data_IF_498604589781
#
_entry.id   IF_498604589781
#
_cell.length_a   1.000
_cell.length_b   1.000
_cell.length_c   1.000
_cell.angle_alpha   90.00
_cell.angle_beta   90.00
_cell.angle_gamma   90.00
#
_symmetry.space_group_name_H-M   'P 1'
#
loop_
_entity.id
_entity.type
_entity.pdbx_description
1 polymer ?
#
# COMPACT_ATOMS: atom_id res chain seq x y z
N UNK A 1 2.45 -35.68 -52.48
CA UNK A 1 2.20 -36.01 -51.16
C UNK A 1 3.81 -34.87 -49.90
N UNK A 2 3.15 -34.60 -49.80
CA UNK A 2 3.50 -33.12 -49.25
C UNK A 2 3.27 -33.26 -47.43
N UNK A 3 4.54 -33.25 -47.31
CA UNK A 3 4.50 -33.90 -45.31
C UNK A 3 4.40 -32.51 -44.61
N UNK A 4 3.37 -32.08 -43.88
CA UNK A 4 3.46 -31.21 -43.34
C UNK A 4 4.21 -31.62 -41.75
N UNK A 5 5.04 -30.58 -41.55
CA UNK A 5 5.94 -30.74 -40.54
C UNK A 5 5.24 -29.58 -39.47
N UNK A 6 4.35 -30.25 -37.99
CA UNK A 6 4.05 -29.13 -37.49
C UNK A 6 4.97 -28.63 -36.36
N UNK A 7 5.72 -27.71 -36.13
CA UNK A 7 6.89 -26.92 -35.40
C UNK A 7 5.67 -26.97 -34.17
N UNK A 8 5.61 -28.37 -33.59
CA UNK A 8 5.28 -27.55 -31.84
C UNK A 8 6.67 -26.50 -31.29
N UNK A 9 6.42 -25.32 -30.98
CA UNK A 9 6.52 -24.13 -30.22
C UNK A 9 6.37 -25.11 -28.42
N UNK A 10 7.41 -25.49 -27.81
CA UNK A 10 7.48 -25.20 -26.93
C UNK A 10 7.77 -24.55 -26.01
N UNK A 11 6.55 -23.88 -25.03
CA UNK A 11 6.71 -22.36 -24.39
C UNK A 11 7.42 -22.84 -23.48
N UNK A 12 8.64 -22.05 -22.64
CA UNK A 12 9.66 -22.43 -21.88
C UNK A 12 8.94 -22.03 -20.71
N UNK A 13 8.39 -23.23 -20.09
CA UNK A 13 7.95 -22.74 -18.88
C UNK A 13 8.82 -21.96 -17.95
N UNK A 14 9.04 -20.48 -17.88
CA UNK A 14 10.04 -19.89 -16.63
C UNK A 14 9.89 -20.39 -15.55
N UNK A 15 10.74 -21.24 -14.35
CA UNK A 15 10.72 -21.84 -13.36
C UNK A 15 10.34 -20.93 -12.68
N UNK A 16 9.47 -20.94 -11.50
CA UNK A 16 9.64 -20.02 -10.34
C UNK A 16 10.00 -19.65 -9.58
N UNK A 17 10.96 -17.63 -9.64
CA UNK A 17 12.21 -18.00 -8.74
C UNK A 17 11.43 -18.14 -6.88
N UNK A 18 12.45 -18.51 -5.91
CA UNK A 18 12.36 -18.54 -5.16
C UNK A 18 11.62 -16.84 -4.37
N UNK A 19 11.22 -16.89 -3.19
CA UNK A 19 11.30 -15.31 -2.88
C UNK A 19 12.47 -14.99 -2.12
N UNK A 20 13.34 -15.25 -1.45
CA UNK A 20 14.41 -15.12 -1.08
C UNK A 20 15.23 -14.28 -2.45
N UNK A 21 15.46 -15.04 -3.54
CA UNK A 21 16.27 -14.91 -4.79
C UNK A 21 15.36 -13.70 -5.59
N UNK A 22 14.63 -12.92 -5.20
CA UNK A 22 13.53 -12.08 -5.87
C UNK A 22 14.27 -10.62 -5.21
N UNK A 23 15.25 -10.62 -4.54
CA UNK A 23 16.36 -9.87 -4.09
C UNK A 23 16.97 -9.65 -4.83
N UNK A 24 17.48 -10.17 -5.61
CA UNK A 24 18.57 -10.08 -7.10
C UNK A 24 18.10 -9.40 -8.14
N UNK A 25 16.56 -9.69 -8.47
CA UNK A 25 15.73 -9.32 -9.78
C UNK A 25 16.37 -7.91 -9.54
N UNK A 26 16.59 -7.69 -11.08
CA UNK A 26 17.21 -6.20 -11.48
C UNK A 26 15.65 -5.61 -12.78
N UNK A 27 15.30 -4.92 -11.76
CA UNK A 27 14.11 -3.98 -12.41
C UNK A 27 14.10 -2.79 -13.02
N UNK A 28 13.37 -2.11 -13.62
CA UNK A 28 13.61 -0.92 -13.78
C UNK A 28 13.13 0.39 -12.70
N UNK A 29 14.28 1.34 -12.54
CA UNK A 29 14.04 1.94 -11.61
C UNK A 29 13.71 1.67 -10.34
N UNK A 30 14.29 0.13 -10.07
CA UNK A 30 13.53 -0.18 -8.69
C UNK A 30 14.92 -0.86 -7.85
N UNK A 31 14.87 -0.56 -6.45
CA UNK A 31 15.86 -1.16 -5.50
C UNK A 31 15.13 -2.02 -4.88
N UNK A 32 15.40 -3.60 -4.94
CA UNK A 32 14.44 -4.42 -3.88
C UNK A 32 15.28 -4.46 -2.69
N UNK A 33 15.31 -3.84 -1.41
CA UNK A 33 16.06 -3.81 -0.24
C UNK A 33 15.72 -5.16 0.70
N UNK A 34 14.30 -5.75 0.44
CA UNK A 34 14.33 -7.29 1.17
C UNK A 34 12.78 -7.81 0.65
N UNK A 35 13.49 -9.37 0.41
CA UNK A 35 12.47 -10.18 -0.04
C UNK A 35 12.61 -11.60 0.93
N UNK A 36 11.29 -11.28 1.77
CA UNK A 36 11.54 -12.83 2.76
C UNK A 36 10.11 -13.53 2.92
N UNK A 37 10.03 -14.79 3.36
CA UNK A 37 9.35 -15.53 3.40
C UNK A 37 8.53 -15.40 5.13
N UNK A 38 7.33 -14.97 5.11
CA UNK A 38 6.49 -14.35 6.50
C UNK A 38 5.65 -15.81 6.16
N UNK A 39 5.76 -16.43 7.70
CA UNK A 39 5.26 -17.27 7.87
C UNK A 39 4.00 -16.82 8.67
N UNK A 40 2.53 -18.05 8.19
CA UNK A 40 1.48 -17.72 9.50
C UNK A 40 1.83 -17.92 10.31
N UNK A 41 0.93 -16.99 11.35
CA UNK A 41 1.21 -16.84 13.05
C UNK A 41 2.22 -16.00 13.20
N UNK A 42 3.47 -15.43 12.54
CA UNK A 42 4.31 -14.85 12.81
C UNK A 42 3.88 -13.53 13.16
N UNK A 43 4.64 -12.46 14.02
CA UNK A 43 4.22 -11.14 13.97
C UNK A 43 4.06 -10.00 12.95
N UNK A 44 2.98 -9.22 12.54
CA UNK A 44 2.59 -8.82 11.31
C UNK A 44 3.63 -7.89 10.76
N UNK A 45 4.49 -8.07 9.43
CA UNK A 45 5.10 -7.08 9.44
C UNK A 45 4.75 -5.67 9.65
N UNK A 46 4.91 -4.36 9.96
CA UNK A 46 4.32 -3.08 10.39
C UNK A 46 3.61 -2.93 11.90
N UNK A 47 3.23 -4.19 11.94
CA UNK A 47 2.71 -4.32 13.20
C UNK A 47 3.81 -3.70 14.76
N UNK A 48 4.82 -2.65 13.95
CA UNK A 48 5.63 -1.96 15.21
C UNK A 48 4.84 -1.36 16.09
N UNK A 49 4.67 -1.92 17.89
CA UNK A 49 3.74 -1.24 18.78
C UNK A 49 3.27 0.00 18.37
N UNK A 50 2.21 0.00 18.29
CA UNK A 50 1.49 1.38 18.90
C UNK A 50 1.38 1.81 20.26
N UNK A 51 2.85 2.11 20.00
CA UNK A 51 3.56 3.27 21.84
C UNK A 51 4.10 4.48 21.04
N UNK A 52 2.84 5.32 20.02
CA UNK A 52 2.93 6.14 20.12
C UNK A 52 2.10 7.06 20.89
N UNK A 53 3.22 7.65 22.06
CA UNK A 53 2.89 8.65 22.87
C UNK A 53 1.87 10.00 22.29
N UNK A 54 1.12 10.37 22.11
CA UNK A 54 0.27 11.43 22.08
C UNK A 54 0.96 12.54 22.96
N UNK A 55 1.86 12.78 22.68
CA UNK A 55 2.38 14.19 23.24
C UNK A 55 1.87 15.26 22.94
N UNK A 56 0.30 15.11 23.83
CA UNK A 56 -0.74 16.49 23.41
C UNK A 56 0.14 18.04 23.85
N UNK A 57 0.48 18.41 22.53
CA UNK A 57 1.19 19.89 21.79
C UNK A 57 -0.70 20.75 21.99
N UNK A 58 -0.24 21.08 23.85
CA UNK A 58 -1.47 21.82 24.34
C UNK A 58 -1.32 23.50 23.22
N UNK A 59 -1.93 23.60 22.24
CA UNK A 59 -2.24 24.81 21.58
C UNK A 59 -1.91 26.00 21.83
N UNK A 60 -0.92 26.62 21.81
CA UNK A 60 -0.77 28.56 22.39
C UNK A 60 -2.12 28.83 20.91
N UNK A 61 -3.06 29.56 21.54
CA UNK A 61 -3.77 30.67 20.52
C UNK A 61 -2.92 31.69 20.34
N UNK A 62 -2.69 32.18 19.11
CA UNK A 62 -2.21 33.07 18.33
C UNK A 62 -3.37 33.72 17.73
N UNK A 63 -3.03 35.33 17.93
CA UNK A 63 -4.17 35.99 18.20
C UNK A 63 -4.23 36.76 16.52
N UNK A 64 -5.31 37.17 15.82
CA UNK A 64 -6.02 37.95 14.89
C UNK A 64 -4.90 38.23 13.60
N UNK A 65 -5.40 37.48 12.65
CA UNK A 65 -5.57 38.37 11.22
C UNK A 65 -6.94 38.81 10.60
N UNK A 66 -7.10 39.77 10.05
CA UNK A 66 -8.67 40.14 9.70
C UNK A 66 -9.09 39.40 8.02
N UNK A 67 -9.95 39.18 8.39
CA UNK A 67 -11.38 38.88 6.58
C UNK A 67 -11.51 39.42 6.06
N UNK A 68 -11.02 39.50 4.99
CA UNK A 68 -11.17 40.11 3.71
C UNK A 68 -11.34 38.88 1.97
N UNK A 69 -12.65 39.78 1.74
CA UNK A 69 -13.30 38.97 0.35
C UNK A 69 -14.05 37.49 0.42
N UNK A 70 -14.99 37.89 0.05
CA UNK A 70 -16.19 37.39 -0.44
C UNK A 70 -16.51 36.75 -1.54
N UNK A 71 -16.17 35.45 -2.11
CA UNK A 71 -16.48 35.13 -3.30
C UNK A 71 -17.92 33.65 -2.63
N UNK A 72 -18.90 33.74 -3.71
CA UNK A 72 -20.00 33.85 -4.05
C UNK A 72 -20.12 32.02 -4.02
N UNK A 73 -20.44 31.32 -3.87
CA UNK A 73 -20.78 30.26 -4.29
C UNK A 73 -22.48 29.58 -4.34
N UNK A 74 -22.05 28.91 -5.71
CA UNK A 74 -23.76 28.87 -5.94
C UNK A 74 -23.84 27.35 -5.27
N UNK A 75 -25.45 26.90 -5.62
CA UNK A 75 -26.15 26.26 -4.52
C UNK A 75 -25.96 24.70 -4.89
N UNK A 76 -25.26 24.24 -4.48
CA UNK A 76 -25.67 22.60 -4.48
C UNK A 76 -26.61 21.97 -3.86
N UNK A 77 -27.58 21.12 -4.52
CA UNK A 77 -28.60 20.44 -3.59
C UNK A 77 -28.33 19.08 -2.97
N UNK A 78 -29.05 19.72 -1.75
CA UNK A 78 -28.67 18.97 -1.29
C UNK A 78 -29.45 17.39 -1.08
N UNK A 79 -28.65 16.27 -0.47
CA UNK A 79 -29.75 14.62 -0.32
C UNK A 79 -29.45 14.54 1.55
N UNK A 80 -31.08 14.76 2.19
CA UNK A 80 -31.00 15.09 3.60
C UNK A 80 -30.82 13.59 4.68
N UNK A 81 -29.73 14.00 4.64
CA UNK A 81 -29.70 12.44 6.17
C UNK A 81 -30.04 13.16 7.52
N UNK A 82 -31.15 12.71 8.04
CA UNK A 82 -31.83 13.03 9.37
C UNK A 82 -30.58 12.52 10.40
N UNK A 83 -30.54 13.90 11.25
CA UNK A 83 -29.75 13.55 12.70
C UNK A 83 -30.65 12.43 13.21
N UNK A 84 -30.05 12.50 14.53
CA UNK A 84 -30.62 11.27 15.37
C UNK A 84 -30.71 12.03 16.11
N UNK A 85 -31.63 11.95 17.78
CA UNK A 85 -32.23 13.13 18.76
C UNK A 85 -30.93 13.29 19.55
N UNK A 86 -30.33 14.49 20.42
CA UNK A 86 -29.83 14.94 21.12
C UNK A 86 -30.60 14.18 22.70
N UNK A 87 -29.43 12.80 23.29
CA UNK A 87 -29.84 12.86 25.13
C UNK A 87 -29.73 11.56 25.44
N UNK A 88 -28.13 11.15 25.91
CA UNK A 88 -28.18 9.92 26.94
C UNK A 88 -26.86 10.42 27.36
N UNK A 89 -26.61 10.52 28.71
CA UNK A 89 -25.26 10.47 29.40
C UNK A 89 -24.62 9.09 29.04
N UNK A 90 -23.56 9.57 28.23
CA UNK A 90 -22.67 8.28 28.55
C UNK A 90 -21.40 8.12 29.28
N UNK A 91 -21.64 7.59 30.44
CA UNK A 91 -21.15 6.93 31.61
C UNK A 91 -19.73 6.69 31.02
N UNK A 92 -18.47 7.33 31.06
CA UNK A 92 -17.07 6.89 30.76
C UNK A 92 -16.70 6.09 31.75
N UNK A 93 -16.64 4.76 31.96
CA UNK A 93 -16.35 3.65 32.27
C UNK A 93 -15.22 3.11 31.65
N UNK A 94 -14.03 3.14 31.07
CA UNK A 94 -13.12 2.42 30.40
C UNK A 94 -12.06 1.82 31.50
N UNK A 95 -13.11 0.83 31.78
CA UNK A 95 -12.18 -0.29 32.17
C UNK A 95 -10.99 -1.09 31.03
N UNK A 96 -9.01 -1.15 31.14
CA UNK A 96 -8.58 -1.24 30.35
C UNK A 96 -8.77 -2.88 30.23
N UNK A 97 -9.32 -3.18 29.18
CA UNK A 97 -9.30 -4.51 28.85
C UNK A 97 -7.93 -5.06 28.34
N UNK A 98 -7.61 -6.14 28.57
CA UNK A 98 -6.14 -6.63 28.83
C UNK A 98 -5.31 -6.08 26.68
N UNK A 99 -4.94 -5.78 26.64
CA UNK A 99 -4.15 -5.42 25.15
C UNK A 99 -4.28 -6.53 24.10
N UNK A 100 -5.09 -5.99 23.41
CA UNK A 100 -5.27 -6.92 22.22
C UNK A 100 -4.16 -7.42 21.63
N UNK A 101 -3.91 -8.67 21.50
CA UNK A 101 -2.64 -9.49 21.05
C UNK A 101 -2.38 -8.99 19.82
N UNK A 102 -0.77 -8.53 19.70
CA UNK A 102 -0.77 -7.71 18.23
C UNK A 102 -1.46 -8.92 17.00
N UNK A 103 -1.54 -8.18 16.00
CA UNK A 103 -2.66 -9.12 15.15
C UNK A 103 -1.49 -9.96 14.61
N UNK A 104 -1.38 -11.14 14.20
CA UNK A 104 -0.57 -12.38 13.50
C UNK A 104 -0.67 -12.49 11.94
N UNK A 105 0.32 -13.08 11.27
CA UNK A 105 0.12 -13.21 9.51
C UNK A 105 -1.10 -14.08 9.38
N UNK A 106 -2.20 -14.02 8.36
CA UNK A 106 -3.31 -14.77 8.26
C UNK A 106 -2.63 -16.15 7.39
N UNK A 107 -1.67 -16.35 6.98
CA UNK A 107 -0.98 -16.71 5.52
C UNK A 107 0.58 -16.92 5.41
N UNK A 108 1.00 -17.95 4.97
CA UNK A 108 2.55 -18.08 4.33
C UNK A 108 2.17 -16.72 3.04
N UNK A 109 3.40 -16.08 2.95
CA UNK A 109 3.62 -15.02 1.62
C UNK A 109 4.88 -14.51 1.43
N UNK A 110 5.52 -14.36 0.42
CA UNK A 110 6.61 -13.57 0.09
C UNK A 110 6.40 -12.36 -0.11
N UNK A 111 7.41 -11.47 1.78
CA UNK A 111 7.09 -10.08 1.39
C UNK A 111 7.91 -9.59 0.27
N UNK A 112 7.81 -8.66 -0.38
CA UNK A 112 9.00 -7.74 -1.28
C UNK A 112 8.81 -6.13 -0.39
N UNK A 113 9.99 -5.40 0.22
CA UNK A 113 10.13 -4.27 0.10
C UNK A 113 11.11 -3.21 -0.77
N UNK A 114 10.67 -2.99 -1.60
CA UNK A 114 11.26 -2.15 -2.98
C UNK A 114 10.98 -0.78 -2.72
N UNK A 115 12.25 0.60 -3.05
CA UNK A 115 12.10 1.38 -3.53
C UNK A 115 11.91 1.97 -5.62
N UNK A 116 11.65 2.92 -5.29
CA UNK A 116 11.40 3.08 -6.95
C UNK A 116 11.93 4.50 -7.00
N UNK A 117 12.44 4.72 -7.77
CA UNK A 117 12.98 6.46 -8.18
C UNK A 117 13.08 6.71 -9.83
N UNK A 118 11.94 6.66 -10.28
CA UNK A 118 11.66 6.57 -11.87
C UNK A 118 11.83 8.46 -12.38
N UNK A 119 12.25 9.45 -11.53
CA UNK A 119 12.80 10.59 -11.59
C UNK A 119 14.49 10.44 -10.11
N UNK A 120 14.43 11.40 -10.74
CA UNK A 120 15.80 11.40 -9.63
C UNK A 120 15.47 12.22 -8.15
N UNK A 121 14.22 13.31 -8.17
CA UNK A 121 13.75 13.46 -7.00
C UNK A 121 12.79 12.41 -6.68
N UNK A 122 12.30 11.52 -7.05
CA UNK A 122 11.46 10.63 -6.58
C UNK A 122 12.03 9.07 -5.50
N UNK A 123 11.36 8.84 -4.39
CA UNK A 123 11.12 8.11 -3.67
C UNK A 123 10.58 7.51 -2.98
N UNK A 124 9.76 6.47 -4.01
CA UNK A 124 8.72 6.03 -3.94
C UNK A 124 8.65 4.95 -3.00
N UNK A 125 8.23 4.21 -1.71
CA UNK A 125 8.33 3.22 -1.33
C UNK A 125 7.17 2.00 -1.20
N UNK A 126 7.43 0.80 -1.58
CA UNK A 126 6.57 -0.64 -2.35
C UNK A 126 6.57 -1.71 -1.49
N UNK A 127 5.73 -2.09 -0.72
CA UNK A 127 5.69 -3.36 -0.09
C UNK A 127 4.43 -4.36 -1.27
N UNK A 128 5.39 -5.31 -1.80
CA UNK A 128 4.02 -6.43 -2.23
C UNK A 128 4.18 -7.73 -1.57
N UNK A 129 3.05 -8.48 -1.37
CA UNK A 129 3.00 -9.67 -1.03
C UNK A 129 2.22 -10.38 -1.90
N UNK A 130 2.82 -12.15 -2.19
CA UNK A 130 2.51 -12.90 -2.74
C UNK A 130 2.51 -14.43 -1.95
N UNK A 131 1.02 -14.81 -1.90
CA UNK A 131 0.59 -15.48 -1.17
C UNK A 131 1.53 -17.06 -1.89
N UNK A 132 1.49 -18.03 -1.24
CA UNK A 132 2.03 -19.45 -1.65
C UNK A 132 1.46 -19.50 -3.24
N UNK A 133 2.05 -20.00 -3.97
CA UNK A 133 1.56 -20.39 -5.13
C UNK A 133 0.46 -21.42 -5.54
N UNK A 134 0.75 -22.08 -4.39
CA UNK A 134 -0.56 -23.19 -4.21
C UNK A 134 -1.97 -22.27 -3.48
N UNK A 135 -1.85 -21.11 -3.34
CA UNK A 135 -2.96 -20.50 -3.01
C UNK A 135 -3.22 -19.05 -3.54
N UNK A 136 -2.49 -19.14 -4.53
CA UNK A 136 -2.54 -17.68 -5.59
C UNK A 136 -3.97 -18.03 -6.89
N UNK A 137 -4.76 -16.84 -6.26
CA UNK A 137 -5.78 -17.19 -7.13
C UNK A 137 -5.65 -16.40 -8.87
N UNK A 138 -4.79 -16.83 -8.97
CA UNK A 138 -4.07 -15.40 -10.55
C UNK A 138 -4.50 -13.99 -10.59
N UNK A 139 -4.74 -13.60 -9.16
CA UNK A 139 -5.42 -12.21 -9.32
C UNK A 139 -4.28 -11.26 -8.65
N UNK A 140 -4.34 -10.26 -8.77
CA UNK A 140 -3.03 -9.23 -8.52
C UNK A 140 -4.48 -7.97 -7.63
N UNK A 141 -4.29 -7.19 -6.85
CA UNK A 141 -5.02 -6.34 -6.00
C UNK A 141 -3.85 -5.28 -5.69
N UNK A 142 -3.99 -4.17 -5.81
CA UNK A 142 -3.21 -3.15 -5.52
C UNK A 142 -4.05 -2.51 -4.37
N UNK A 143 -3.26 -1.81 -2.83
CA UNK A 143 -3.95 -0.89 -2.37
C UNK A 143 -3.43 0.02 -2.09
N UNK A 144 -4.37 1.29 -2.05
CA UNK A 144 -4.47 2.84 -1.78
C UNK A 144 -4.08 3.16 -0.33
N UNK A 145 -3.73 4.52 -0.79
CA UNK A 145 -3.96 5.13 0.79
C UNK A 145 -4.95 6.43 0.28
N UNK A 146 -5.39 7.25 1.67
CA UNK A 146 -6.19 8.07 1.55
C UNK A 146 -5.40 9.84 2.04
N UNK A 147 -5.86 10.78 1.25
CA UNK A 147 -5.69 11.96 1.66
C UNK A 147 -4.39 11.82 1.24
N UNK A 148 -3.29 12.85 1.83
CA UNK A 148 -2.03 12.53 2.41
C UNK A 148 -0.96 12.31 2.74
N UNK A 149 -1.41 10.82 2.71
CA UNK A 149 -1.02 9.79 3.60
C UNK A 149 0.44 9.48 2.64
N UNK A 150 1.54 10.13 4.06
CA UNK A 150 2.76 9.54 3.36
C UNK A 150 3.39 8.12 4.06
N UNK A 151 2.56 7.16 4.05
CA UNK A 151 2.93 5.89 4.37
C UNK A 151 2.35 4.63 3.63
N UNK A 152 2.72 3.63 3.98
CA UNK A 152 1.74 2.77 3.45
C UNK A 152 0.76 2.19 4.07
N UNK A 153 -0.55 2.59 3.96
CA UNK A 153 -1.57 2.68 5.31
C UNK A 153 -2.39 1.04 4.67
N UNK A 154 -1.96 -0.05 3.86
CA UNK A 154 -3.00 -0.76 3.35
C UNK A 154 -3.07 -1.70 3.63
N UNK A 155 -2.21 -2.09 5.19
CA UNK A 155 -1.76 -3.21 5.82
C UNK A 155 -2.92 -4.28 5.86
N UNK A 156 -4.07 -3.61 6.68
CA UNK A 156 -5.09 -4.20 7.09
C UNK A 156 -6.30 -5.16 6.03
N UNK A 157 -5.97 -4.04 4.48
CA UNK A 157 -6.45 -4.86 3.48
C UNK A 157 -5.56 -6.03 2.74
N UNK A 158 -4.29 -5.29 2.49
CA UNK A 158 -2.98 -6.31 2.27
C UNK A 158 -3.47 -7.93 2.49
N UNK A 159 -3.82 -7.87 4.20
CA UNK A 159 -3.79 -8.69 4.46
C UNK A 159 -5.08 -10.13 4.13
N UNK A 160 -5.90 -9.02 4.07
CA UNK A 160 -7.13 -9.62 4.09
C UNK A 160 -7.54 -9.99 2.28
N UNK A 161 -6.10 -9.29 1.42
CA UNK A 161 -5.94 -10.07 0.25
C UNK A 161 -5.70 -10.99 -0.26
N UNK A 162 -4.12 -11.39 0.46
CA UNK A 162 -3.64 -12.13 0.69
C UNK A 162 -4.22 -13.56 1.79
N UNK A 163 -5.05 -12.97 2.16
CA UNK A 163 -5.81 -14.18 2.70
C UNK A 163 -6.51 -14.54 1.95
N UNK A 164 -7.33 -13.94 0.96
CA UNK A 164 -8.49 -14.36 -0.24
C UNK A 164 -7.30 -15.22 -1.66
N UNK A 165 -6.23 -15.13 -1.18
CA UNK A 165 -5.37 -15.15 -2.65
C UNK A 165 -4.91 -14.65 -3.75
N UNK A 166 -4.98 -12.83 -3.23
CA UNK A 166 -4.62 -12.02 -4.21
C UNK A 166 -2.94 -12.15 -4.03
N UNK A 167 -2.43 -11.85 -4.97
CA UNK A 167 -0.95 -11.07 -4.92
C UNK A 167 -1.35 -9.78 -4.67
N UNK A 168 -0.77 -8.88 -3.68
CA UNK A 168 -1.05 -7.66 -3.17
C UNK A 168 -0.34 -6.87 -3.03
N UNK A 169 -0.21 -5.09 -3.16
CA UNK A 169 0.83 -4.20 -2.99
C UNK A 169 0.69 -2.68 -2.84
N UNK A 170 0.88 -1.97 -1.63
CA UNK A 170 0.94 -0.83 -1.47
C UNK A 170 1.98 0.11 -1.31
N UNK A 171 1.71 1.18 -1.67
CA UNK A 171 2.36 2.30 -1.36
C UNK A 171 2.46 3.58 -0.68
N UNK A 172 3.88 4.34 -0.41
CA UNK A 172 3.44 5.61 0.47
C UNK A 172 3.14 6.77 -0.33
N UNK A 173 2.87 6.83 -1.74
CA UNK A 173 2.95 7.74 -2.78
C UNK A 173 3.92 8.95 -3.07
N UNK A 174 5.34 8.39 -2.74
CA UNK A 174 6.53 9.29 -2.60
C UNK A 174 7.13 10.08 -1.75
N UNK A 175 5.94 10.24 -0.63
CA UNK A 175 6.30 10.74 0.26
C UNK A 175 6.13 10.56 2.05
N UNK A 176 6.57 11.28 2.80
CA UNK A 176 6.81 10.53 4.32
C UNK A 176 5.71 11.97 5.05
N UNK A 177 5.07 12.29 4.70
CA UNK A 177 4.15 13.43 5.19
C UNK A 177 2.78 13.59 4.98
N UNK A 178 2.26 13.66 6.38
CA UNK A 178 0.33 13.68 5.88
C UNK A 178 -0.11 15.17 5.52
N UNK A 179 0.84 15.88 4.46
CA UNK A 179 0.17 17.17 4.12
C UNK A 179 1.02 17.41 2.74
N UNK A 180 -0.04 18.50 1.84
CA UNK A 180 0.23 18.70 0.85
C UNK A 180 1.91 19.58 0.62
N UNK A 181 2.66 19.76 1.72
CA UNK A 181 3.91 20.53 1.45
C UNK A 181 5.20 19.81 0.80
N UNK A 182 4.94 18.03 1.22
CA UNK A 182 5.92 17.59 0.45
C UNK A 182 6.40 18.18 -1.00
N UNK A 183 5.32 18.43 -1.52
CA UNK A 183 5.17 19.34 -3.04
C UNK A 183 5.69 20.52 -3.50
N UNK A 184 6.52 21.34 -2.09
CA UNK A 184 6.36 22.38 -2.00
C UNK A 184 8.13 22.39 -3.41
N UNK A 185 8.66 23.09 -4.27
CA UNK A 185 9.66 22.89 -4.44
C UNK A 185 9.89 21.29 -5.59
N UNK A 186 9.25 20.69 -5.27
CA UNK A 186 9.19 19.32 -5.84
C UNK A 186 8.18 18.69 -6.89
N UNK A 187 8.26 19.47 -7.67
CA UNK A 187 7.32 18.92 -8.88
C UNK A 187 7.20 17.51 -9.58
N UNK A 188 8.41 16.99 -9.11
CA UNK A 188 8.35 15.36 -9.29
C UNK A 188 7.66 14.39 -8.17
N UNK A 189 7.81 14.91 -7.19
CA UNK A 189 7.03 13.98 -5.95
C UNK A 189 5.06 14.63 -6.19
N UNK A 190 5.11 15.47 -6.70
CA UNK A 190 3.75 15.80 -6.80
C UNK A 190 3.35 14.71 -8.50
N UNK A 191 3.81 14.70 -8.97
CA UNK A 191 3.87 13.46 -10.05
C UNK A 191 3.43 12.46 -9.53
N UNK A 192 4.10 11.87 -8.48
CA UNK A 192 4.77 10.73 -7.80
C UNK A 192 3.03 10.46 -7.38
N UNK A 193 3.15 11.37 -6.37
CA UNK A 193 1.57 11.34 -5.24
C UNK A 193 0.46 11.74 -6.37
N UNK A 194 0.31 12.22 -7.73
CA UNK A 194 -0.75 11.99 -8.68
C UNK A 194 -1.19 10.98 -9.14
N UNK A 195 0.18 9.85 -9.69
CA UNK A 195 -0.71 8.79 -10.13
C UNK A 195 0.65 7.97 -10.75
N UNK A 196 1.97 8.42 -10.63
CA UNK A 196 3.17 7.55 -10.96
C UNK A 196 3.37 6.26 -9.80
N UNK A 197 3.47 6.67 -8.76
CA UNK A 197 3.95 5.75 -7.96
C UNK A 197 3.16 4.78 -7.79
N UNK A 198 1.56 4.89 -8.09
CA UNK A 198 0.82 3.52 -8.17
C UNK A 198 0.69 2.69 -9.12
N UNK A 199 1.20 3.88 -10.83
CA UNK A 199 1.21 2.81 -11.96
C UNK A 199 3.08 2.28 -11.89
N UNK A 200 3.76 2.44 -11.46
CA UNK A 200 5.03 2.21 -11.00
C UNK A 200 4.70 0.84 -10.30
N UNK A 201 4.42 0.97 -8.82
CA UNK A 201 3.83 -0.12 -8.01
C UNK A 201 3.53 -0.87 -8.61
N UNK A 202 2.59 -0.86 -9.65
CA UNK A 202 1.57 -2.07 -10.54
C UNK A 202 2.15 -2.75 -11.60
N UNK A 203 3.25 -1.77 -12.10
CA UNK A 203 4.34 -2.46 -12.89
C UNK A 203 5.30 -3.54 -12.88
N UNK A 204 5.82 -2.62 -11.22
CA UNK A 204 6.64 -3.89 -10.65
C UNK A 204 6.56 -4.67 -10.16
N UNK A 205 4.98 -4.64 -9.59
CA UNK A 205 4.60 -5.87 -9.07
C UNK A 205 4.28 -6.77 -9.94
N UNK A 206 3.69 -6.37 -11.18
CA UNK A 206 3.15 -7.17 -12.27
C UNK A 206 4.51 -7.68 -12.46
N UNK A 207 5.73 -7.62 -12.83
CA UNK A 207 7.01 -8.36 -12.53
C UNK A 207 7.28 -9.16 -12.06
N UNK A 208 7.09 -8.98 -10.46
CA UNK A 208 7.41 -9.49 -9.67
C UNK A 208 6.77 -11.00 -9.74
N UNK A 209 5.50 -10.52 -9.74
CA UNK A 209 4.48 -11.62 -10.05
C UNK A 209 5.03 -12.99 -10.73
N UNK A 210 5.03 -12.89 -12.26
CA UNK A 210 5.77 -13.24 -13.43
C UNK A 210 6.66 -13.92 -12.86
N UNK A 211 7.77 -13.45 -12.52
CA UNK A 211 9.34 -14.16 -11.48
C UNK A 211 8.83 -15.18 -10.98
N UNK A 212 7.83 -15.17 -9.45
CA UNK A 212 8.05 -15.52 -8.77
C UNK A 212 6.72 -16.80 -9.17
N UNK A 213 6.02 -16.66 -9.63
CA UNK A 213 5.04 -17.60 -9.97
C UNK A 213 5.24 -18.20 -11.69
N UNK A 214 6.14 -17.77 -12.33
CA UNK A 214 6.37 -18.22 -13.49
C UNK A 214 5.24 -17.88 -14.87
N UNK A 215 4.63 -17.27 -13.97
CA UNK A 215 2.86 -16.90 -15.06
C UNK A 215 2.47 -15.12 -14.65
N UNK A 216 1.95 -14.39 -15.04
CA UNK A 216 1.43 -13.63 -15.30
C UNK A 216 -0.31 -13.55 -14.31
N UNK A 217 -0.52 -12.62 -14.21
CA UNK A 217 -2.20 -12.56 -13.74
C UNK A 217 -3.30 -12.13 -14.99
#
# INVERSE_FOLDING_TARGET
>A
MISSLALVVLGAVTAATPCENLKTLSLPNTTITSSELVKSGSPFPGARGGGGASAGARGGAAPGAPAEGAATAAPQRGGGQAAPPAGAPVGGGGRGGPAAAPPITPADFCRIVAVLKPSSDSNINVEVWLPAADKWNQKFQAEGNGGWAGSIQGFGDMQTAVRAGYATAGTDTGHNVSSGSFALGHPEQLIDFGYRAIHEMTVQSKALIKAFYGQSE
#
